data_IF_540924812555
#
_entry.id   IF_540924812555
#
_cell.length_a   1.000
_cell.length_b   1.000
_cell.length_c   1.000
_cell.angle_alpha   90.00
_cell.angle_beta   90.00
_cell.angle_gamma   90.00
#
_symmetry.space_group_name_H-M   'P 1'
#
loop_
_entity.id
_entity.type
_entity.pdbx_description
1 polymer ?
#
# COMPACT_ATOMS: atom_id res chain seq x y z
N UNK A 1 23.42 25.60 -1.81
CA UNK A 1 23.89 24.89 -0.61
C UNK A 1 22.55 24.72 0.64
N UNK A 2 21.62 25.77 0.18
CA UNK A 2 20.26 25.75 1.34
C UNK A 2 19.54 24.66 1.27
N UNK A 3 18.88 24.10 -0.14
CA UNK A 3 18.29 23.04 -0.48
C UNK A 3 18.84 21.91 0.25
N UNK A 4 20.32 21.39 -0.19
CA UNK A 4 20.56 19.79 0.26
C UNK A 4 20.97 19.86 1.64
N UNK A 5 20.84 21.35 2.98
CA UNK A 5 20.48 20.79 3.73
C UNK A 5 19.26 20.27 4.28
N UNK A 6 18.18 21.26 3.52
CA UNK A 6 16.77 20.48 3.94
C UNK A 6 16.26 19.04 3.39
N UNK A 7 16.91 19.19 2.24
CA UNK A 7 17.15 17.61 1.42
C UNK A 7 17.25 16.23 3.12
N UNK A 8 18.52 16.77 3.42
CA UNK A 8 18.99 15.91 4.35
C UNK A 8 18.18 16.26 5.74
N UNK A 9 18.05 16.72 6.27
CA UNK A 9 17.21 16.89 7.56
C UNK A 9 15.62 16.05 7.33
N UNK A 10 15.19 16.23 6.18
CA UNK A 10 13.58 15.62 5.83
C UNK A 10 14.02 13.92 6.25
N UNK A 11 15.15 13.72 5.12
CA UNK A 11 15.65 12.24 4.82
C UNK A 11 15.99 11.85 6.79
N UNK A 12 16.64 12.21 7.45
CA UNK A 12 16.94 11.72 8.78
C UNK A 12 15.69 11.85 9.63
N UNK A 13 14.72 12.50 9.36
CA UNK A 13 13.24 12.48 10.67
C UNK A 13 12.55 11.11 9.77
N UNK A 14 12.57 11.08 8.84
CA UNK A 14 11.31 10.09 7.70
C UNK A 14 12.13 8.44 8.45
N UNK A 15 13.41 8.32 8.26
CA UNK A 15 14.01 7.44 8.77
C UNK A 15 14.40 7.06 10.69
N UNK A 16 14.40 8.12 11.16
CA UNK A 16 13.39 7.67 12.57
C UNK A 16 11.74 7.48 12.96
N UNK A 17 11.35 8.00 11.88
CA UNK A 17 9.50 7.56 12.68
C UNK A 17 9.38 6.07 11.94
N UNK A 18 10.16 5.79 10.88
CA UNK A 18 10.24 4.30 10.64
C UNK A 18 10.63 3.45 11.59
N UNK A 19 11.95 3.71 11.62
CA UNK A 19 12.36 2.60 12.87
C UNK A 19 11.55 2.74 14.14
N UNK A 20 10.74 3.66 14.92
CA UNK A 20 10.03 3.92 15.53
C UNK A 20 8.21 3.05 15.42
N UNK A 21 7.95 3.04 13.91
CA UNK A 21 6.85 2.53 13.57
C UNK A 21 7.55 1.13 14.09
N UNK A 22 8.28 0.39 12.99
CA UNK A 22 8.18 -0.92 13.06
C UNK A 22 8.93 -1.69 14.74
N UNK A 23 9.38 -1.16 15.36
CA UNK A 23 9.76 -1.23 16.95
C UNK A 23 8.42 -1.64 17.74
N UNK A 24 6.71 -0.35 17.41
CA UNK A 24 5.86 -0.57 17.49
C UNK A 24 5.10 -1.59 17.11
N UNK A 25 5.29 -2.19 15.91
CA UNK A 25 4.53 -3.22 15.28
C UNK A 25 5.29 -4.55 16.13
N UNK A 26 6.21 -4.35 16.19
CA UNK A 26 7.21 -5.98 16.54
C UNK A 26 6.73 -5.88 18.04
N UNK A 27 6.61 -4.79 19.20
CA UNK A 27 6.06 -5.03 20.43
C UNK A 27 4.34 -5.31 19.99
N UNK A 28 3.65 -4.78 19.47
CA UNK A 28 1.77 -5.53 19.15
C UNK A 28 2.36 -7.07 18.91
N UNK A 29 3.37 -7.08 18.02
CA UNK A 29 2.98 -8.87 17.69
C UNK A 29 3.52 -9.49 19.11
N UNK A 30 3.97 -9.16 19.93
CA UNK A 30 4.64 -10.01 21.13
C UNK A 30 3.31 -9.86 21.97
N UNK A 31 2.84 -9.18 22.31
CA UNK A 31 1.13 -8.96 22.99
C UNK A 31 0.04 -9.72 22.51
N UNK A 32 0.01 -10.21 21.72
CA UNK A 32 -1.37 -10.73 20.70
C UNK A 32 -0.73 -12.58 20.82
N UNK A 33 0.07 -13.21 21.29
CA UNK A 33 0.72 -14.00 21.67
C UNK A 33 0.05 -15.46 22.55
N UNK A 34 -1.58 -15.00 23.01
CA UNK A 34 -2.43 -16.19 23.12
C UNK A 34 -3.96 -16.68 22.55
N UNK A 35 -3.61 -17.43 21.58
CA UNK A 35 -4.73 -18.23 21.15
C UNK A 35 -4.33 -18.97 20.05
N UNK A 36 -4.40 -20.51 20.58
CA UNK A 36 -3.76 -22.14 20.11
C UNK A 36 -5.32 -22.48 19.35
N UNK A 37 -6.05 -21.69 18.18
CA UNK A 37 -7.01 -22.20 17.61
C UNK A 37 -6.01 -22.09 15.90
N UNK A 38 -5.97 -23.05 15.25
CA UNK A 38 -5.75 -23.24 13.64
C UNK A 38 -6.63 -22.12 12.70
N UNK A 39 -6.06 -20.98 12.92
CA UNK A 39 -7.38 -20.00 11.73
C UNK A 39 -7.23 -20.48 10.86
N UNK A 40 -8.03 -21.00 10.29
CA UNK A 40 -8.17 -21.55 8.80
C UNK A 40 -8.36 -20.08 7.78
N UNK A 41 -7.24 -20.30 7.09
CA UNK A 41 -7.14 -19.08 5.86
C UNK A 41 -8.69 -19.22 5.06
N UNK A 42 -8.93 -18.35 4.60
CA UNK A 42 -10.63 -17.58 3.55
C UNK A 42 -10.49 -19.04 2.62
N UNK A 43 -9.54 -19.25 2.54
CA UNK A 43 -9.16 -20.36 1.02
C UNK A 43 -9.34 -21.70 1.61
N UNK A 44 -9.18 -21.90 2.66
CA UNK A 44 -9.61 -23.27 3.30
C UNK A 44 -11.17 -23.70 3.40
N UNK A 45 -12.27 -23.08 3.88
CA UNK A 45 -13.49 -23.15 3.74
C UNK A 45 -13.97 -24.22 2.26
N UNK A 46 -13.39 -25.02 1.96
CA UNK A 46 -14.19 -25.92 1.30
C UNK A 46 -15.79 -25.69 0.97
N UNK A 47 -16.45 -25.53 0.06
CA UNK A 47 -17.94 -25.70 -0.01
C UNK A 47 -17.69 -27.55 -0.56
N UNK A 48 -19.14 -28.40 0.19
CA UNK A 48 -19.34 -29.79 -0.28
C UNK A 48 -18.20 -30.08 -1.75
N UNK A 49 -18.19 -29.48 -2.67
CA UNK A 49 -17.42 -29.69 -3.76
C UNK A 49 -16.01 -29.26 -3.98
N UNK A 50 -15.43 -29.21 -2.86
CA UNK A 50 -13.79 -28.63 -2.74
C UNK A 50 -13.74 -27.23 -2.98
N UNK A 51 -14.38 -26.35 -3.81
CA UNK A 51 -13.88 -25.15 -4.41
C UNK A 51 -14.53 -23.93 -3.75
N UNK A 52 -13.90 -22.87 -2.73
CA UNK A 52 -14.10 -21.61 -2.59
C UNK A 52 -15.31 -21.31 -3.27
N UNK A 53 -16.37 -20.68 -2.25
CA UNK A 53 -17.55 -19.57 -2.86
C UNK A 53 -16.73 -18.35 -4.05
N UNK A 54 -17.32 -17.83 -4.45
CA UNK A 54 -17.85 -16.33 -5.36
C UNK A 54 -17.37 -15.71 -4.59
N UNK A 55 -17.98 -15.41 -3.17
CA UNK A 55 -17.99 -15.11 -2.40
C UNK A 55 -17.14 -14.70 -1.43
N UNK A 56 -16.77 -16.04 -1.09
CA UNK A 56 -15.26 -16.25 -0.10
C UNK A 56 -13.37 -15.56 -0.56
N UNK A 57 -14.18 -15.68 -2.29
CA UNK A 57 -12.61 -15.19 -2.70
C UNK A 57 -12.78 -13.49 -2.46
N UNK A 58 -14.14 -12.80 -2.60
CA UNK A 58 -13.68 -11.40 -2.61
C UNK A 58 -13.27 -10.68 -1.17
N UNK A 59 -13.06 -9.82 -1.67
CA UNK A 59 -12.21 -9.07 -0.54
C UNK A 59 -12.32 -7.61 -0.40
N UNK A 60 -12.85 -6.33 0.29
CA UNK A 60 -12.77 -5.09 0.25
C UNK A 60 -11.48 -4.67 0.84
N UNK A 61 -11.02 -3.67 0.75
CA UNK A 61 -9.55 -3.22 1.31
C UNK A 61 -8.85 -1.74 0.42
N UNK A 62 -8.00 -1.23 0.85
CA UNK A 62 -7.12 -0.10 0.42
C UNK A 62 -5.94 0.33 1.04
N UNK A 63 -5.85 1.65 1.06
CA UNK A 63 -4.44 1.91 2.00
C UNK A 63 -4.78 3.48 1.76
N UNK A 64 -4.39 4.24 3.19
CA UNK A 64 -4.44 5.38 3.50
C UNK A 64 -2.54 6.01 3.32
N UNK A 65 -2.66 7.05 3.06
CA UNK A 65 -1.24 7.78 3.24
C UNK A 65 -1.71 9.04 3.83
N UNK A 66 -0.73 9.03 5.03
CA UNK A 66 -0.84 10.76 5.98
C UNK A 66 0.11 11.09 5.89
N UNK A 67 0.74 12.31 4.92
CA UNK A 67 1.74 13.25 5.81
C UNK A 67 1.24 14.63 5.69
N UNK A 68 1.98 15.09 6.91
CA UNK A 68 1.97 16.39 7.68
C UNK A 68 3.12 17.00 7.81
N UNK A 69 3.02 18.74 7.64
CA UNK A 69 4.37 19.06 8.23
C UNK A 69 4.48 20.62 6.98
N UNK A 70 5.71 20.73 6.69
CA UNK A 70 5.81 21.92 5.41
C UNK A 70 4.89 21.33 4.30
N UNK A 71 4.50 20.61 3.71
CA UNK A 71 4.01 19.56 2.64
C UNK A 71 2.53 19.05 3.37
N UNK A 72 1.50 18.71 3.37
CA UNK A 72 0.34 17.76 3.35
C UNK A 72 0.10 17.32 2.40
N UNK A 73 0.08 15.79 2.57
CA UNK A 73 -0.05 14.74 1.73
C UNK A 73 -1.15 13.82 2.16
N UNK A 74 -2.50 13.84 1.46
CA UNK A 74 -3.55 12.96 2.20
C UNK A 74 -3.66 11.95 1.44
N UNK A 75 -3.77 10.87 1.16
CA UNK A 75 -3.87 9.69 0.00
C UNK A 75 -5.09 8.66 0.81
N UNK A 76 -6.12 8.25 -0.10
CA UNK A 76 -7.09 7.31 0.12
C UNK A 76 -7.27 6.82 -1.17
N UNK A 77 -7.28 5.41 -0.82
CA UNK A 77 -7.42 4.63 -1.99
C UNK A 77 -7.66 3.47 -1.92
N UNK A 78 -9.97 2.74 -1.59
CA UNK A 78 -10.48 1.88 -1.65
C UNK A 78 -10.23 0.70 -2.73
N UNK A 79 -10.11 -0.32 -2.36
CA UNK A 79 -9.99 -1.04 -3.66
C UNK A 79 -11.33 -2.62 -3.05
N UNK A 80 -11.58 -2.71 -4.18
CA UNK A 80 -12.22 -4.39 -4.32
C UNK A 80 -11.17 -5.36 -5.09
N UNK A 81 -11.49 -6.16 -4.63
CA UNK A 81 -10.26 -7.25 -5.26
C UNK A 81 -10.89 -9.02 -5.06
N UNK A 82 -9.97 -9.35 -5.72
CA UNK A 82 -10.72 -11.24 -6.10
C UNK A 82 -8.90 -12.15 -5.87
N UNK A 83 -9.23 -13.10 -4.61
CA UNK A 83 -8.61 -13.89 -5.31
C UNK A 83 -8.95 -14.72 -6.70
N UNK A 84 -8.33 -15.01 -7.07
CA UNK A 84 -8.32 -15.39 -8.62
C UNK A 84 -7.94 -17.14 -8.41
N UNK A 85 -6.41 -17.04 -7.42
CA UNK A 85 -5.98 -18.64 -7.21
C UNK A 85 -5.30 -18.31 -5.71
N UNK A 86 -5.66 -19.62 -5.20
CA UNK A 86 -5.42 -19.30 -3.84
C UNK A 86 -3.51 -18.49 -2.96
N UNK A 87 -2.84 -18.49 -4.39
CA UNK A 87 -1.88 -17.54 -4.03
C UNK A 87 -2.03 -15.97 -5.11
N UNK A 88 -3.05 -16.07 -5.66
CA UNK A 88 -2.62 -14.73 -6.76
C UNK A 88 -4.10 -14.10 -6.63
N UNK A 89 -4.01 -12.62 -6.15
CA UNK A 89 -5.06 -11.70 -5.90
C UNK A 89 -5.07 -10.26 -7.10
N UNK A 90 -6.31 -10.21 -7.10
CA UNK A 90 -6.22 -9.32 -8.24
C UNK A 90 -7.03 -8.46 -7.62
N UNK A 91 -7.28 -6.71 -7.49
CA UNK A 91 -7.33 -5.55 -7.62
C UNK A 91 -7.73 -4.75 -7.79
N UNK A 92 -8.80 -4.00 -8.06
CA UNK A 92 -8.99 -2.10 -8.48
C UNK A 92 -9.84 -1.47 -7.75
N UNK A 93 -9.52 -0.15 -7.62
CA UNK A 93 -10.01 1.20 -7.32
C UNK A 93 -9.86 2.60 -7.47
N UNK A 94 -11.04 2.88 -6.94
CA UNK A 94 -10.52 4.81 -7.29
C UNK A 94 -9.15 5.06 -6.22
N UNK A 95 -8.38 5.84 -6.41
CA UNK A 95 -7.42 6.70 -5.91
C UNK A 95 -7.89 8.28 -5.67
N UNK A 96 -8.09 8.81 -4.77
CA UNK A 96 -8.15 10.23 -4.37
C UNK A 96 -7.05 10.79 -3.63
N UNK A 97 -6.08 11.80 -4.12
CA UNK A 97 -4.82 12.59 -3.12
C UNK A 97 -5.00 13.96 -2.87
N UNK A 98 -5.34 14.28 -1.88
CA UNK A 98 -4.92 16.19 -1.45
C UNK A 98 -3.72 16.32 -1.44
N UNK A 99 -2.89 17.16 -1.96
CA UNK A 99 -1.59 17.87 -1.81
C UNK A 99 -1.72 19.06 -1.55
N UNK A 100 -0.55 20.07 -0.79
CA UNK A 100 -0.76 20.83 -0.39
C UNK A 100 0.81 21.13 0.05
N UNK A 101 1.37 22.28 -0.67
CA UNK A 101 2.38 23.39 -0.49
C UNK A 101 2.23 24.45 0.47
N UNK A 102 3.48 25.02 0.90
CA UNK A 102 2.95 26.26 1.54
C UNK A 102 2.50 27.48 1.01
N UNK A 103 2.66 27.33 -0.88
CA UNK A 103 2.23 27.94 -1.74
C UNK A 103 0.86 27.83 -2.88
N UNK A 104 0.69 26.60 -2.48
CA UNK A 104 -0.58 26.31 -2.88
C UNK A 104 -1.19 25.04 -2.94
N UNK A 105 -2.05 24.35 -3.41
CA UNK A 105 -2.86 22.94 -3.15
C UNK A 105 -3.60 22.69 -4.32
N UNK A 106 -3.32 21.06 -4.66
CA UNK A 106 -4.14 20.50 -5.96
C UNK A 106 -4.62 18.82 -5.68
N UNK A 107 -5.83 18.91 -6.32
CA UNK A 107 -6.26 17.09 -5.85
C UNK A 107 -5.87 16.66 -7.20
N UNK A 108 -5.44 15.33 -6.97
CA UNK A 108 -5.28 14.71 -7.90
C UNK A 108 -6.45 12.88 -7.63
N UNK A 109 -6.88 12.54 -8.64
CA UNK A 109 -7.63 11.72 -8.75
C UNK A 109 -7.86 10.38 -10.06
N UNK A 110 -7.83 9.41 -9.96
CA UNK A 110 -7.56 8.76 -11.09
C UNK A 110 -8.34 7.23 -10.34
N UNK A 111 -7.63 6.16 -10.96
CA UNK A 111 -8.08 5.10 -10.60
C UNK A 111 -6.48 3.53 -10.68
N UNK A 112 -6.39 3.16 -9.86
CA UNK A 112 -5.53 1.71 -9.55
C UNK A 112 -5.57 0.46 -9.95
N UNK A 113 -4.77 -0.35 -10.32
CA UNK A 113 -5.43 -1.90 -10.22
C UNK A 113 -3.60 -2.73 -9.94
N UNK A 114 -4.16 -3.76 -9.02
CA UNK A 114 -2.68 -4.20 -8.92
C UNK A 114 -3.07 -6.15 -8.79
N UNK A 115 -1.90 -6.54 -8.79
CA UNK A 115 -1.76 -8.10 -9.32
C UNK A 115 -1.17 -8.51 -7.57
N UNK A 116 -1.40 -8.99 -6.35
CA UNK A 116 -0.61 -9.65 -5.68
C UNK A 116 -0.33 -10.99 -5.50
N UNK A 117 0.94 -11.76 -5.26
CA UNK A 117 1.23 -12.87 -5.74
C UNK A 117 2.11 -13.06 -3.91
N UNK A 118 1.04 -14.37 -3.11
CA UNK A 118 1.67 -14.62 -2.06
C UNK A 118 2.55 -15.47 -2.26
N UNK A 119 3.95 -15.37 -1.96
CA UNK A 119 5.10 -16.13 -2.32
C UNK A 119 5.33 -17.68 -0.36
N UNK A 120 4.95 -16.82 0.56
CA UNK A 120 4.80 -17.80 1.90
C UNK A 120 3.28 -16.93 2.48
N UNK A 121 2.20 -17.96 2.12
CA UNK A 121 0.96 -17.13 2.88
C UNK A 121 1.23 -17.25 4.53
N UNK A 122 1.85 -18.05 5.06
CA UNK A 122 1.73 -18.14 6.50
C UNK A 122 3.34 -18.29 6.67
N UNK A 123 4.67 -17.67 7.36
CA UNK A 123 5.58 -17.68 8.10
C UNK A 123 5.80 -18.59 9.46
N UNK A 124 4.73 -18.89 9.98
CA UNK A 124 4.53 -19.20 11.57
C UNK A 124 4.63 -20.85 11.15
N UNK A 125 4.20 -21.39 10.18
CA UNK A 125 4.50 -22.92 9.96
C UNK A 125 6.03 -23.25 9.84
N UNK A 126 7.18 -22.42 9.01
CA UNK A 126 8.65 -22.28 9.30
C UNK A 126 9.11 -22.10 10.54
N UNK A 127 8.57 -20.63 10.49
CA UNK A 127 9.25 -20.03 11.56
C UNK A 127 8.22 -19.95 12.92
N UNK A 128 8.18 -20.70 14.45
CA UNK A 128 7.35 -19.98 15.40
C UNK A 128 7.31 -18.63 15.87
N UNK A 129 6.87 -17.88 15.19
CA UNK A 129 6.91 -16.32 15.46
C UNK A 129 5.01 -16.50 15.91
N UNK A 130 4.95 -15.47 16.89
CA UNK A 130 3.57 -15.61 17.65
C UNK A 130 2.21 -14.97 16.83
N UNK A 131 2.15 -15.01 15.38
CA UNK A 131 1.13 -14.13 14.69
C UNK A 131 1.99 -14.90 13.33
N UNK A 132 0.30 -15.25 12.66
CA UNK A 132 0.18 -15.25 11.08
C UNK A 132 1.32 -14.40 10.19
N UNK A 133 1.83 -14.22 9.42
CA UNK A 133 2.37 -13.08 8.74
C UNK A 133 2.97 -14.10 7.16
N UNK A 134 2.38 -13.45 6.47
CA UNK A 134 2.35 -14.11 5.11
C UNK A 134 3.66 -13.06 4.09
N UNK A 135 4.29 -13.35 2.84
CA UNK A 135 5.22 -12.76 2.20
C UNK A 135 4.70 -12.64 0.35
N UNK A 136 4.75 -11.28 0.42
CA UNK A 136 4.21 -11.33 -1.37
C UNK A 136 4.98 -10.48 -2.10
N UNK A 137 4.66 -10.70 -3.35
CA UNK A 137 5.10 -9.56 -4.39
C UNK A 137 3.90 -8.83 -4.43
N UNK A 138 3.84 -7.69 -4.99
CA UNK A 138 3.22 -6.69 -5.44
C UNK A 138 3.60 -5.83 -6.71
N UNK A 139 2.20 -6.04 -7.73
CA UNK A 139 2.90 -5.01 -9.14
C UNK A 139 1.36 -3.84 -8.92
N UNK A 140 1.03 -3.15 -9.36
CA UNK A 140 0.48 -2.13 -9.45
C UNK A 140 0.43 -1.42 -10.52
N UNK A 141 -0.58 -0.62 -11.26
CA UNK A 141 -0.91 0.58 -12.03
C UNK A 141 -1.28 1.15 -11.48
N UNK A 142 -1.30 2.42 -11.76
CA UNK A 142 -1.90 3.74 -10.93
C UNK A 142 -2.04 4.50 -12.14
N UNK A 143 -3.34 5.12 -12.53
CA UNK A 143 -3.61 6.09 -13.41
C UNK A 143 -4.41 7.57 -12.88
N UNK A 144 -3.19 8.74 -12.90
CA UNK A 144 -3.63 9.67 -12.03
C UNK A 144 -3.79 10.68 -13.19
N UNK A 145 -4.82 11.46 -13.14
CA UNK A 145 -5.29 12.80 -13.05
C UNK A 145 -5.00 14.01 -12.78
N UNK A 146 -3.83 15.03 -12.93
CA UNK A 146 -3.05 16.02 -12.37
C UNK A 146 -3.38 17.72 -12.95
N UNK A 147 -3.13 18.03 -12.43
CA UNK A 147 -3.52 19.76 -12.69
C UNK A 147 -2.30 20.16 -13.33
N UNK A 148 -1.71 20.63 -14.79
CA UNK A 148 -0.92 21.01 -15.46
C UNK A 148 -0.81 22.10 -14.84
N UNK A 149 -0.90 23.18 -14.22
CA UNK A 149 -0.94 24.89 -13.59
C UNK A 149 0.19 24.30 -12.14
N UNK A 150 0.16 23.00 -11.71
CA UNK A 150 0.78 22.31 -10.48
C UNK A 150 1.86 21.54 -11.12
N UNK A 151 1.87 21.26 -12.08
CA UNK A 151 2.74 20.34 -11.93
C UNK A 151 3.90 20.18 -13.04
N UNK A 152 3.38 21.16 -14.29
CA UNK A 152 4.21 21.50 -15.19
C UNK A 152 5.26 22.77 -15.25
N UNK A 153 6.67 22.59 -15.39
CA UNK A 153 7.00 23.82 -15.33
C UNK A 153 7.43 24.43 -16.95
N UNK A 154 7.53 25.47 -17.34
CA UNK A 154 6.90 26.43 -16.97
C UNK A 154 5.26 26.38 -16.50
N UNK A 155 4.91 27.06 -15.53
CA UNK A 155 3.45 26.92 -15.72
C UNK A 155 2.52 27.65 -16.81
N UNK A 156 1.87 26.39 -17.35
CA UNK A 156 0.78 27.14 -18.37
C UNK A 156 -0.09 27.87 -18.19
N UNK A 157 -0.52 28.64 -19.22
CA UNK A 157 -1.83 30.04 -18.82
C UNK A 157 -3.23 29.24 -18.62
N UNK A 158 -3.18 27.85 -19.08
CA UNK A 158 -4.44 27.03 -18.92
C UNK A 158 -4.44 26.25 -17.96
N UNK A 159 -5.28 26.13 -17.12
CA UNK A 159 -5.36 24.66 -15.53
C UNK A 159 -5.61 23.70 -16.57
N UNK A 160 -5.10 22.92 -17.43
CA UNK A 160 -5.64 21.76 -18.32
C UNK A 160 -5.25 20.47 -17.27
N UNK A 161 -5.88 19.52 -17.56
CA UNK A 161 -5.38 18.52 -16.60
C UNK A 161 -5.10 17.48 -17.51
N UNK A 162 -3.67 16.29 -17.02
CA UNK A 162 -3.15 15.87 -17.63
C UNK A 162 -2.94 14.32 -17.26
N UNK A 163 -2.75 13.22 -17.78
CA UNK A 163 -2.81 12.08 -16.99
C UNK A 163 -1.77 11.00 -17.36
N UNK A 164 -0.98 10.67 -16.08
CA UNK A 164 -0.09 10.39 -15.26
C UNK A 164 -0.01 8.90 -15.12
N UNK A 165 0.49 8.10 -15.76
CA UNK A 165 0.38 6.41 -15.46
C UNK A 165 2.12 6.07 -14.68
N UNK A 166 1.77 5.49 -13.99
CA UNK A 166 2.69 5.22 -13.10
C UNK A 166 2.61 3.57 -12.59
N UNK A 167 3.80 2.46 -13.18
CA UNK A 167 3.71 1.17 -12.69
C UNK A 167 4.78 1.15 -11.28
N UNK A 168 4.13 0.14 -10.36
CA UNK A 168 4.86 0.38 -8.97
C UNK A 168 5.03 -1.26 -9.09
N UNK A 169 6.13 -1.65 -8.61
CA UNK A 169 6.90 -3.23 -8.46
C UNK A 169 7.28 -3.37 -7.15
N UNK A 170 6.81 -3.99 -6.22
CA UNK A 170 7.83 -4.49 -5.13
C UNK A 170 7.17 -5.36 -4.16
N UNK A 171 6.86 -5.45 -3.17
CA UNK A 171 6.70 -6.75 -1.86
C UNK A 171 7.29 -6.48 -0.95
N UNK A 172 6.05 -7.03 0.23
CA UNK A 172 5.86 -6.62 1.60
C UNK A 172 5.58 -7.86 2.55
N UNK A 173 5.30 -7.64 3.54
CA UNK A 173 4.73 -8.50 4.57
C UNK A 173 3.12 -8.57 4.92
N UNK A 174 2.50 -9.32 5.14
CA UNK A 174 0.97 -9.52 5.16
C UNK A 174 0.71 -9.70 6.79
N UNK A 175 0.32 -9.55 7.74
CA UNK A 175 -0.20 -9.35 9.07
C UNK A 175 -1.10 -9.93 9.08
N UNK A 176 -1.63 -11.17 9.35
CA UNK A 176 -3.13 -11.50 9.82
C UNK A 176 -3.36 -11.04 10.83
N UNK A 177 -4.77 -10.50 10.72
CA UNK A 177 -5.30 -10.11 11.86
C UNK A 177 -6.10 -10.65 12.47
N UNK A 178 -6.77 -11.44 11.68
CA UNK A 178 -7.84 -12.43 11.89
C UNK A 178 -8.54 -12.99 10.61
N UNK A 179 -9.28 -14.30 10.77
CA UNK A 179 -10.06 -14.93 9.38
C UNK A 179 -9.97 -14.41 7.90
N UNK A 180 -10.26 -12.94 7.94
CA UNK A 180 -10.49 -12.45 6.75
C UNK A 180 -9.58 -10.88 6.38
N UNK A 181 -9.16 -10.49 7.79
CA UNK A 181 -8.60 -9.15 7.35
C UNK A 181 -6.91 -9.56 7.89
N UNK A 182 -6.43 -8.36 6.82
CA UNK A 182 -4.71 -8.08 6.44
C UNK A 182 -4.24 -6.76 7.27
N UNK A 183 -3.10 -7.33 7.71
CA UNK A 183 -2.41 -5.26 7.33
C UNK A 183 -1.31 -5.69 6.64
N UNK A 184 -0.77 -5.12 5.70
CA UNK A 184 0.01 -4.95 4.47
C UNK A 184 0.70 -3.83 4.51
N UNK A 185 2.23 -4.21 4.83
CA UNK A 185 3.38 -3.36 4.38
C UNK A 185 4.11 -3.77 3.45
N UNK A 186 4.60 -3.01 2.62
CA UNK A 186 5.13 -2.82 1.48
C UNK A 186 6.15 -1.97 1.32
N UNK A 187 6.95 -2.27 0.00
CA UNK A 187 7.74 -1.32 -0.12
C UNK A 187 8.00 -1.26 -1.75
N UNK A 188 7.87 -0.23 -2.72
CA UNK A 188 7.23 -0.15 -3.36
C UNK A 188 8.43 0.40 -4.42
N UNK A 189 8.95 0.20 -5.71
CA UNK A 189 9.67 1.11 -6.75
C UNK A 189 8.74 1.60 -8.37
N UNK A 190 8.89 2.93 -8.14
CA UNK A 190 8.12 2.91 -9.55
C UNK A 190 9.00 2.72 -10.78
N UNK A 191 9.00 2.27 -12.10
CA UNK A 191 9.49 1.86 -12.76
C UNK A 191 9.77 2.36 -13.85
N UNK A 192 8.91 3.46 -14.18
CA UNK A 192 8.94 4.00 -15.23
C UNK A 192 8.88 5.44 -15.45
N UNK A 193 9.70 6.70 -13.96
CA UNK A 193 9.51 7.76 -14.33
C UNK A 193 10.48 8.56 -13.00
N UNK A 194 11.68 9.45 -13.87
CA UNK A 194 12.25 10.58 -13.00
C UNK A 194 11.47 11.49 -12.51
N UNK A 195 10.05 11.64 -13.12
CA UNK A 195 9.00 12.77 -12.66
C UNK A 195 7.84 11.98 -11.56
N UNK A 196 8.30 10.69 -10.69
CA UNK A 196 7.19 10.08 -9.92
C UNK A 196 6.56 10.69 -9.59
N UNK A 197 5.79 10.57 -8.67
CA UNK A 197 4.57 11.07 -7.81
C UNK A 197 5.02 10.63 -6.59
N UNK A 198 6.10 9.81 -6.48
CA UNK A 198 6.11 8.83 -5.24
C UNK A 198 7.54 9.00 -4.84
N UNK A 199 7.87 8.60 -3.49
CA UNK A 199 9.35 8.47 -3.39
C UNK A 199 9.68 7.10 -3.55
N UNK A 200 10.94 6.58 -4.00
CA UNK A 200 12.04 5.74 -4.28
C UNK A 200 12.68 5.43 -3.15
N UNK A 201 12.18 4.50 -2.12
CA UNK A 201 11.50 3.32 -2.71
C UNK A 201 10.23 4.41 -1.55
N UNK A 202 8.96 3.76 -2.17
CA UNK A 202 7.54 4.06 -1.97
C UNK A 202 7.53 2.58 -0.62
N UNK A 203 7.30 3.62 0.44
CA UNK A 203 6.46 3.13 1.51
C UNK A 203 4.91 3.23 1.88
N UNK A 204 4.35 1.98 1.78
CA UNK A 204 2.61 1.86 2.04
C UNK A 204 2.41 0.82 2.93
N UNK A 205 0.99 1.10 3.46
CA UNK A 205 0.51 0.17 4.62
C UNK A 205 -0.50 0.22 3.79
N UNK A 206 -1.55 -0.95 3.87
CA UNK A 206 -2.40 -1.58 3.08
C UNK A 206 -3.79 -2.36 4.11
N UNK A 207 -5.12 -2.01 3.97
CA UNK A 207 -5.73 -2.49 5.18
C UNK A 207 -6.74 -3.64 4.07
N UNK A 208 -7.01 -5.21 4.01
CA UNK A 208 -8.03 -5.87 3.61
C UNK A 208 -8.73 -6.48 4.27
N UNK A 209 -9.56 -6.56 4.02
CA UNK A 209 -10.97 -7.44 4.85
C UNK A 209 -11.95 -8.34 3.75
#
# INVERSE_FOLDING_TARGET
>A
MILNNIKTAIISHSRTFFLVSILLIISFSILSGQSTKEEQFPFDQKDNNGTPSFKDRLFYGGNLGLQFGTITDIQVSPVIGYWVLPRVAVAIGPTYRYYKDPSSATALYGAKGYVQFAIVQDLSSVIPMGGHTGIFLHVEDELLSLNSYFWKWPNPFNSERFYLNTVLVGGGISQHLGRRSSLDFMVLWPLDNPYSLYDNPELRISFIY
#
